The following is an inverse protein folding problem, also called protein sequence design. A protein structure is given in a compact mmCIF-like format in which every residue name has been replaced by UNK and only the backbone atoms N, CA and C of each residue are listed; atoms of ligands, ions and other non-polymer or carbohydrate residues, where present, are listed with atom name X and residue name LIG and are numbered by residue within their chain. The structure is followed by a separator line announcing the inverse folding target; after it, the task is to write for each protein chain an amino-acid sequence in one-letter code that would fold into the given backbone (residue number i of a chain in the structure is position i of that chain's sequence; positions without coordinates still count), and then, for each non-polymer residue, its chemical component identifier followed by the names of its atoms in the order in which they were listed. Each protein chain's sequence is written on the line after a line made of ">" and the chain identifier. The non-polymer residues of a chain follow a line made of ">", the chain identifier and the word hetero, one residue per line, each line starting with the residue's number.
data_IF_433672085204
#
_entry.id   IF_433672085204
#
_cell.length_a   1.000
_cell.length_b   1.000
_cell.length_c   1.000
_cell.angle_alpha   90.00
_cell.angle_beta   90.00
_cell.angle_gamma   90.00
#
_symmetry.space_group_name_H-M   'P 1'
#
loop_
_entity.id
_entity.type
_entity.pdbx_description
1 polymer ?
#
# COMPACT_ATOMS: atom_id res chain seq x y z
N UNK A 1 7.55 -11.30 -0.13
CA UNK A 1 7.59 -9.54 0.63
C UNK A 1 6.06 -10.12 2.49
N UNK A 2 6.73 -9.64 3.14
CA UNK A 2 5.88 -8.85 4.42
C UNK A 2 4.89 -7.80 4.26
N UNK A 3 3.60 -7.88 4.10
CA UNK A 3 2.50 -7.01 4.27
C UNK A 3 2.78 -6.05 5.63
N UNK A 4 2.81 -4.50 5.21
CA UNK A 4 2.87 -3.74 6.66
C UNK A 4 1.83 -2.49 6.70
N UNK A 5 0.99 -2.60 5.07
CA UNK A 5 0.01 -1.63 5.05
C UNK A 5 -0.52 -2.05 4.00
N UNK A 6 -2.26 -0.91 3.39
CA UNK A 6 -2.68 -0.84 2.21
C UNK A 6 -3.06 0.40 1.78
N UNK A 7 -2.74 0.92 0.28
CA UNK A 7 -3.19 2.22 0.07
C UNK A 7 -4.84 1.58 -0.90
N UNK A 8 -5.85 2.25 -0.31
CA UNK A 8 -6.90 1.97 -0.84
C UNK A 8 -7.17 2.85 -1.71
N UNK A 9 -7.70 2.32 -3.07
CA UNK A 9 -7.64 3.20 -4.16
C UNK A 9 -9.04 2.92 -5.04
N UNK A 10 -9.52 3.76 -5.45
CA UNK A 10 -10.63 3.80 -6.83
C UNK A 10 -10.28 4.23 -7.88
N UNK A 11 -9.79 3.87 -9.34
CA UNK A 11 -9.27 3.90 -10.26
C UNK A 11 -9.72 3.54 -11.53
N UNK A 12 -10.52 4.99 -12.32
CA UNK A 12 -11.50 4.56 -13.00
C UNK A 12 -12.79 3.76 -12.58
N UNK A 13 -13.33 4.10 -11.48
CA UNK A 13 -14.36 3.54 -10.43
C UNK A 13 -14.45 2.39 -9.96
N UNK A 14 -13.33 1.24 -10.46
CA UNK A 14 -13.03 0.12 -10.02
C UNK A 14 -12.20 0.16 -8.46
N UNK A 15 -12.25 -1.01 -7.81
CA UNK A 15 -11.01 -0.87 -6.72
C UNK A 15 -9.91 -1.46 -7.22
N UNK A 16 -8.41 -0.51 -6.80
CA UNK A 16 -7.35 -0.71 -7.26
C UNK A 16 -6.41 -0.49 -5.81
N UNK A 17 -6.44 -1.23 -4.67
CA UNK A 17 -5.65 -1.68 -3.90
C UNK A 17 -4.62 -1.76 -3.90
N UNK A 18 -3.63 -1.20 -3.38
CA UNK A 18 -2.03 -1.45 -3.80
C UNK A 18 -1.38 -1.97 -2.49
N UNK A 19 -1.55 -3.45 -2.22
CA UNK A 19 -0.40 -3.16 -0.50
C UNK A 19 0.81 -3.05 -0.30
N UNK A 20 1.13 -2.25 0.66
CA UNK A 20 2.60 -1.73 0.62
C UNK A 20 3.46 -3.18 1.58
N UNK A 21 4.52 -3.64 1.03
CA UNK A 21 5.20 -4.54 1.81
C UNK A 21 6.45 -4.50 1.84
N UNK A 22 7.49 -5.24 3.08
CA UNK A 22 9.17 -5.21 2.57
C UNK A 22 9.36 -6.39 2.81
N UNK A 23 10.94 -6.42 1.70
CA UNK A 23 11.45 -7.95 1.94
C UNK A 23 11.32 -8.72 3.33
N UNK A 24 11.08 -9.48 2.96
CA UNK A 24 11.20 -10.74 4.10
C UNK A 24 12.91 -10.86 4.65
N UNK A 25 13.46 -10.72 3.66
CA UNK A 25 15.02 -11.09 4.55
C UNK A 25 15.53 -9.57 4.89
N UNK A 26 15.78 -9.36 6.31
CA UNK A 26 16.44 -8.27 6.50
C UNK A 26 17.83 -7.20 5.81
N UNK A 27 18.38 -7.82 5.50
CA UNK A 27 19.86 -7.64 5.02
C UNK A 27 19.16 -7.05 3.52
N UNK A 28 17.86 -7.25 3.09
CA UNK A 28 17.25 -6.31 1.50
C UNK A 28 16.43 -5.17 2.05
N UNK A 29 16.59 -4.63 3.26
CA UNK A 29 15.23 -3.63 4.51
C UNK A 29 16.16 -2.11 4.12
N UNK A 30 15.61 -1.28 3.54
CA UNK A 30 16.04 0.39 4.00
C UNK A 30 15.64 0.39 5.11
N UNK A 31 14.34 0.39 5.59
CA UNK A 31 13.68 0.95 6.41
C UNK A 31 12.76 -0.60 7.41
N UNK A 32 13.30 -0.88 8.57
CA UNK A 32 13.15 -1.66 9.80
C UNK A 32 11.53 -1.35 10.27
N UNK A 33 10.49 -1.52 9.63
CA UNK A 33 9.07 -1.30 10.72
C UNK A 33 8.23 -2.25 10.30
N UNK A 34 7.23 -2.53 11.12
CA UNK A 34 6.03 -3.51 10.93
C UNK A 34 4.65 -2.81 10.70
N UNK A 35 4.49 -1.97 10.54
CA UNK A 35 2.92 -1.28 9.94
C UNK A 35 3.37 0.01 9.34
N UNK A 36 2.40 0.33 8.51
CA UNK A 36 2.27 1.59 7.66
C UNK A 36 2.30 3.29 8.26
N UNK A 37 1.98 2.99 9.84
CA UNK A 37 2.18 4.33 10.53
C UNK A 37 3.39 4.51 10.95
N UNK A 38 3.97 3.16 11.14
CA UNK A 38 5.82 3.41 11.40
C UNK A 38 6.02 4.03 10.43
N UNK A 39 5.69 4.29 9.23
CA UNK A 39 7.02 5.09 7.77
C UNK A 39 6.75 6.01 7.90
N UNK A 40 7.68 6.66 7.67
CA UNK A 40 8.34 7.99 7.58
C UNK A 40 7.17 9.08 6.79
N UNK A 41 6.44 9.91 7.14
CA UNK A 41 5.19 10.56 6.48
C UNK A 41 5.29 10.77 5.48
N UNK A 42 6.44 11.42 5.24
CA UNK A 42 6.96 11.72 3.65
C UNK A 42 7.01 10.00 3.05
N UNK A 43 7.94 9.44 3.41
CA UNK A 43 7.37 8.49 1.98
C UNK A 43 6.18 7.55 1.89
N UNK A 44 5.12 8.15 3.05
CA UNK A 44 3.80 7.39 3.30
C UNK A 44 2.96 8.72 1.27
N UNK A 45 3.35 9.73 1.89
CA UNK A 45 3.02 10.88 0.64
C UNK A 45 3.48 10.84 -0.25
N UNK A 46 4.54 10.15 -0.60
CA UNK A 46 5.49 10.68 -1.96
C UNK A 46 4.99 9.25 -2.79
N UNK A 47 4.68 7.80 -1.89
CA UNK A 47 3.61 6.92 -2.43
C UNK A 47 2.12 6.76 -2.66
N UNK A 48 1.32 8.05 -2.25
CA UNK A 48 0.35 8.25 -2.32
C UNK A 48 -0.04 9.55 -3.21
N UNK A 49 1.06 10.51 -3.71
CA UNK A 49 1.13 11.08 -4.23
C UNK A 49 1.66 10.59 -5.79
N UNK A 50 2.31 9.50 -5.83
CA UNK A 50 2.83 8.87 -6.84
C UNK A 50 1.28 7.99 -7.42
N UNK A 51 0.71 7.49 -6.49
CA UNK A 51 0.03 6.51 -7.31
C UNK A 51 -1.56 7.48 -7.79
N UNK A 52 -1.20 8.68 -6.90
CA UNK A 52 -2.57 9.55 -7.85
C UNK A 52 -2.24 10.16 -8.98
N UNK A 53 -0.69 10.54 -9.57
CA UNK A 53 -1.21 11.05 -10.32
C UNK A 53 0.34 10.59 -11.58
N UNK A 54 0.51 9.37 -11.02
CA UNK A 54 1.82 8.59 -12.39
C UNK A 54 0.97 8.31 -13.81
N UNK A 55 -0.10 8.59 -13.94
CA UNK A 55 -1.10 8.80 -14.89
C UNK A 55 -1.80 9.93 -14.75
N UNK A 56 -2.00 10.78 -15.90
CA UNK A 56 -2.25 12.19 -16.25
C UNK A 56 -3.56 12.04 -16.85
N UNK A 57 -4.10 10.11 -17.82
CA UNK A 57 -5.27 10.50 -18.35
C UNK A 57 -5.92 9.62 -17.15
N UNK A 58 -5.76 9.11 -15.97
CA UNK A 58 -6.91 8.15 -15.32
C UNK A 58 -6.59 8.94 -13.94
N UNK A 59 -7.87 9.05 -13.67
CA UNK A 59 -8.57 9.59 -12.25
C UNK A 59 -8.32 8.99 -11.01
N UNK A 60 -7.53 8.22 -10.61
CA UNK A 60 -7.21 7.96 -9.52
C UNK A 60 -7.41 8.24 -8.09
N UNK A 61 -8.29 8.14 -7.14
CA UNK A 61 -8.87 8.45 -5.84
C UNK A 61 -8.39 7.80 -4.92
N UNK A 62 -7.73 8.65 -4.04
CA UNK A 62 -7.07 8.11 -2.55
C UNK A 62 -8.55 7.75 -1.85
N UNK A 63 -8.98 6.57 -1.11
CA UNK A 63 -10.07 5.70 -0.11
C UNK A 63 -9.04 6.46 1.63
N UNK A 64 -8.07 5.71 1.18
CA UNK A 64 -7.56 5.87 2.63
C UNK A 64 -6.09 4.50 2.76
N UNK A 65 -5.27 5.52 3.52
CA UNK A 65 -3.84 4.35 4.08
C UNK A 65 -4.37 3.60 5.46
N UNK A 66 -4.09 2.36 5.08
CA UNK A 66 -4.45 1.52 6.51
C UNK A 66 -2.97 0.48 6.55
N UNK A 67 -3.13 0.38 8.00
CA UNK A 67 -1.99 -0.79 8.71
C UNK A 67 -2.05 -2.25 8.05
N UNK A 68 -1.26 -2.92 8.53
CA UNK A 68 -0.76 -4.18 8.60
C UNK A 68 -2.55 -5.14 8.33
N UNK A 69 -3.30 -4.94 9.29
CA UNK A 69 -4.27 -5.55 10.04
C UNK A 69 -5.40 -5.58 8.78
N UNK A 70 -6.02 -4.47 8.19
CA UNK A 70 -6.22 -3.95 6.63
C UNK A 70 -5.65 -4.46 5.48
N UNK A 71 -4.43 -4.56 5.49
CA UNK A 71 -3.70 -5.16 4.14
C UNK A 71 -4.01 -6.66 4.32
N UNK A 72 -3.91 -7.66 5.64
CA UNK A 72 -3.62 -9.09 5.35
C UNK A 72 -5.18 -8.92 5.54
N UNK A 73 -6.30 -8.59 5.76
CA UNK A 73 -7.55 -9.25 5.50
C UNK A 73 -8.05 -8.84 4.23
N UNK A 74 -7.87 -7.88 3.06
CA UNK A 74 -7.14 -7.73 1.83
C UNK A 74 -7.61 -8.73 1.04
N UNK A 75 -5.96 -9.32 1.38
CA UNK A 75 -5.00 -10.88 0.79
C UNK A 75 -5.94 -11.76 1.21
N UNK A 76 -6.32 -12.33 2.51
CA UNK A 76 -7.19 -12.79 2.64
C UNK A 76 -8.91 -13.39 1.74
N UNK A 77 -9.09 -12.64 0.91
CA UNK A 77 -10.26 -12.27 0.08
C UNK A 77 -9.72 -13.25 -1.06
N UNK A 78 -8.61 -13.26 -1.49
CA UNK A 78 -8.14 -13.58 -2.87
C UNK A 78 -6.96 -14.51 -2.47
N UNK A 79 -6.50 -15.07 -1.47
CA UNK A 79 -6.00 -16.68 -0.84
C UNK A 79 -7.05 -17.40 -1.70
N UNK A 80 -6.66 -17.57 -2.28
CA UNK A 80 -6.92 -19.56 -3.51
C UNK A 80 -6.63 -20.62 -2.67
N UNK A 81 -7.90 -21.06 -2.12
CA UNK A 81 -7.53 -22.36 -1.11
C UNK A 81 -6.98 -23.40 -2.26
#
# INVERSE_FOLDING_TARGET
>A
VEPIGIIELLDAGERDDKVIALPVDPALRTVDVADMDRLPKAAQDILVAWLLNYDPEDGAQLVGVKGRAEAMEAIRKWAVR
#
